data_IF_197705173107
#
_entry.id   IF_197705173107
#
_cell.length_a   1.000
_cell.length_b   1.000
_cell.length_c   1.000
_cell.angle_alpha   90.00
_cell.angle_beta   90.00
_cell.angle_gamma   90.00
#
_symmetry.space_group_name_H-M   'P 1'
#
loop_
_entity.id
_entity.type
_entity.pdbx_description
1 polymer ?
#
# COMPACT_ATOMS: atom_id res chain seq x y z
N UNK A 1 -22.79 -6.27 -50.36
CA UNK A 1 -22.27 -4.35 -49.75
C UNK A 1 -21.53 -4.38 -48.89
N UNK A 2 -20.31 -4.78 -47.85
CA UNK A 2 -19.91 -4.78 -46.57
C UNK A 2 -19.28 -3.78 -46.33
N UNK A 3 -20.28 -3.59 -45.19
CA UNK A 3 -20.33 -1.97 -44.09
C UNK A 3 -18.67 -2.51 -43.37
N UNK A 4 -17.39 -1.96 -44.02
CA UNK A 4 -16.16 -1.58 -43.13
C UNK A 4 -16.52 -0.80 -41.70
N UNK A 5 -16.99 -1.28 -40.49
CA UNK A 5 -17.14 -0.37 -39.29
C UNK A 5 -15.45 -0.30 -39.50
N UNK A 6 -14.94 1.30 -38.95
CA UNK A 6 -14.03 2.16 -38.53
C UNK A 6 -13.65 2.30 -37.15
N UNK A 7 -12.98 1.05 -36.42
CA UNK A 7 -12.53 1.22 -34.97
C UNK A 7 -11.77 2.53 -35.03
N UNK A 8 -12.22 3.83 -34.60
CA UNK A 8 -11.20 5.01 -34.15
C UNK A 8 -10.73 4.10 -33.14
N UNK A 9 -9.37 3.81 -33.10
CA UNK A 9 -8.35 3.90 -32.07
C UNK A 9 -8.32 5.12 -31.57
N UNK A 10 -9.21 5.69 -30.34
CA UNK A 10 -8.65 7.27 -29.80
C UNK A 10 -7.02 6.80 -29.02
N UNK A 11 -6.06 6.97 -29.88
CA UNK A 11 -4.57 6.77 -29.13
C UNK A 11 -4.79 8.39 -28.08
N UNK A 12 -5.15 7.85 -26.67
CA UNK A 12 -4.57 8.84 -25.72
C UNK A 12 -3.55 9.44 -25.81
N UNK A 13 -2.67 10.54 -26.48
CA UNK A 13 -1.49 11.49 -26.61
C UNK A 13 -1.41 11.87 -24.69
N UNK A 14 -0.60 11.24 -24.17
CA UNK A 14 0.17 11.41 -22.82
C UNK A 14 0.70 12.46 -22.99
N UNK A 15 0.81 13.81 -22.67
CA UNK A 15 1.79 14.93 -22.52
C UNK A 15 2.24 14.43 -21.08
N UNK A 16 3.63 14.17 -21.36
CA UNK A 16 4.60 14.30 -20.46
C UNK A 16 4.75 15.57 -19.94
N UNK A 17 4.74 15.33 -18.60
CA UNK A 17 5.21 16.43 -17.15
C UNK A 17 6.17 17.19 -17.83
N UNK A 18 5.78 18.44 -18.16
CA UNK A 18 6.95 19.37 -18.59
C UNK A 18 8.10 19.87 -17.45
N UNK A 19 9.29 19.22 -17.88
CA UNK A 19 10.64 18.96 -16.88
C UNK A 19 11.05 20.67 -16.78
N UNK A 20 10.55 21.42 -15.86
CA UNK A 20 11.43 22.86 -15.61
C UNK A 20 13.16 22.38 -15.60
N UNK A 21 13.69 23.42 -15.90
CA UNK A 21 15.04 23.90 -15.17
C UNK A 21 14.98 23.77 -13.81
N UNK A 22 16.51 23.56 -13.50
CA UNK A 22 16.67 23.93 -11.74
C UNK A 22 16.34 25.45 -11.63
N UNK A 23 15.32 26.05 -11.05
CA UNK A 23 14.41 27.07 -10.87
C UNK A 23 15.25 27.10 -8.93
N UNK A 24 15.26 28.12 -8.82
CA UNK A 24 15.87 28.28 -7.17
C UNK A 24 14.46 28.41 -6.38
N UNK A 25 13.51 28.27 -7.04
CA UNK A 25 11.83 27.86 -6.35
C UNK A 25 11.69 26.59 -6.31
N UNK A 26 12.45 25.58 -7.17
CA UNK A 26 12.04 24.60 -6.55
C UNK A 26 12.69 23.16 -5.40
N UNK A 27 12.40 23.47 -4.67
CA UNK A 27 12.91 22.84 -3.26
C UNK A 27 12.38 21.53 -2.76
N UNK A 28 13.54 20.99 -2.26
CA UNK A 28 12.48 19.24 -1.76
C UNK A 28 11.58 19.82 0.00
N UNK A 29 10.69 19.78 -0.14
CA UNK A 29 9.31 20.61 0.99
C UNK A 29 10.01 19.45 2.14
N UNK A 30 10.43 19.45 3.25
CA UNK A 30 11.24 18.70 4.74
C UNK A 30 9.52 19.06 5.17
N UNK A 31 9.66 17.56 5.51
CA UNK A 31 8.44 17.26 6.47
C UNK A 31 8.70 18.06 7.85
N UNK A 32 7.55 18.91 8.55
CA UNK A 32 8.08 20.14 9.87
C UNK A 32 7.79 18.63 10.44
N UNK A 33 8.43 19.37 11.63
CA UNK A 33 8.95 18.75 13.09
C UNK A 33 7.81 17.87 13.80
N UNK A 34 6.36 18.75 13.70
CA UNK A 34 5.35 18.10 14.25
C UNK A 34 4.58 16.53 13.77
N UNK A 35 4.98 16.74 12.16
CA UNK A 35 4.38 15.33 11.71
C UNK A 35 5.46 14.17 11.85
N UNK A 36 6.20 14.19 12.58
CA UNK A 36 8.05 13.19 12.92
C UNK A 36 7.11 12.14 14.34
N UNK A 37 7.24 11.18 14.06
CA UNK A 37 7.16 10.25 15.37
C UNK A 37 8.75 10.40 16.00
N UNK A 38 9.98 10.58 15.06
CA UNK A 38 11.17 10.77 15.61
C UNK A 38 11.97 11.56 15.05
N UNK A 39 12.82 11.63 15.89
CA UNK A 39 14.44 12.65 15.16
C UNK A 39 14.50 12.14 13.93
N UNK A 40 14.24 11.61 13.25
CA UNK A 40 14.44 10.90 12.05
C UNK A 40 14.02 11.53 11.11
N UNK A 41 15.44 12.10 9.92
CA UNK A 41 14.87 13.35 9.34
C UNK A 41 13.94 12.43 7.73
N UNK A 42 13.26 12.93 6.97
CA UNK A 42 11.90 12.25 6.56
C UNK A 42 12.78 12.93 5.37
N UNK A 43 11.78 12.24 3.81
CA UNK A 43 12.53 13.17 2.45
C UNK A 43 11.13 12.18 1.55
N UNK A 44 11.06 13.34 0.84
CA UNK A 44 10.38 13.11 -0.70
C UNK A 44 11.17 12.46 -1.43
N UNK A 45 9.96 11.23 -1.82
CA UNK A 45 10.56 10.69 -2.87
C UNK A 45 9.12 9.92 -3.71
N UNK A 46 9.75 10.35 -5.15
CA UNK A 46 9.46 8.94 -5.81
C UNK A 46 9.05 8.07 -5.86
N UNK A 47 7.68 7.01 -5.63
CA UNK A 47 7.52 5.62 -5.28
C UNK A 47 7.75 4.72 -6.86
N UNK A 48 8.65 3.55 -7.06
CA UNK A 48 8.93 3.20 -8.02
C UNK A 48 9.09 3.81 -9.28
N UNK A 49 9.99 4.56 -9.19
CA UNK A 49 10.23 5.80 -10.43
C UNK A 49 10.53 4.79 -11.40
N UNK A 50 11.31 4.31 -11.40
CA UNK A 50 12.07 3.39 -12.10
C UNK A 50 10.88 2.15 -12.91
N UNK A 51 9.69 1.57 -12.37
CA UNK A 51 9.35 1.14 -13.14
C UNK A 51 7.96 2.01 -13.74
N UNK A 52 7.82 3.40 -13.40
CA UNK A 52 6.59 4.36 -14.14
C UNK A 52 6.23 3.71 -15.84
N UNK A 53 7.53 3.32 -16.28
CA UNK A 53 6.93 3.50 -17.59
C UNK A 53 6.53 2.11 -18.28
N UNK A 54 6.35 0.94 -17.04
CA UNK A 54 5.73 -0.05 -17.26
C UNK A 54 4.35 -0.10 -17.21
N UNK A 55 3.35 -1.24 -17.77
CA UNK A 55 2.10 -1.07 -18.02
C UNK A 55 1.39 -1.28 -16.70
N UNK A 56 2.18 -2.57 -16.03
CA UNK A 56 1.25 -2.37 -14.39
C UNK A 56 2.33 -2.58 -13.13
N UNK A 57 2.02 -2.66 -12.42
CA UNK A 57 2.77 -2.41 -10.93
C UNK A 57 3.42 -3.68 -10.86
N UNK A 58 5.04 -3.12 -10.32
CA UNK A 58 5.87 -3.98 -10.37
C UNK A 58 5.10 -5.66 -8.65
N UNK A 59 5.31 -6.49 -9.10
CA UNK A 59 4.58 -7.58 -8.18
C UNK A 59 3.19 -7.57 -8.52
N UNK A 60 2.69 -7.43 -9.30
CA UNK A 60 1.20 -7.48 -9.50
C UNK A 60 1.21 -9.17 -9.46
N UNK A 61 -0.21 -9.54 -8.55
CA UNK A 61 -0.53 -10.91 -8.86
C UNK A 61 -2.32 -10.62 -8.82
N UNK A 62 -2.77 -11.79 -9.02
CA UNK A 62 -4.14 -11.80 -9.56
C UNK A 62 -4.71 -13.33 -8.75
N UNK A 63 -5.21 -12.93 -7.91
CA UNK A 63 -5.80 -14.23 -6.96
C UNK A 63 -7.43 -14.70 -7.15
N UNK A 64 -8.04 -15.00 -8.65
CA UNK A 64 -9.21 -14.75 -9.25
C UNK A 64 -10.21 -15.68 -8.11
N UNK A 65 -10.31 -16.57 -7.54
CA UNK A 65 -10.19 -17.76 -6.71
C UNK A 65 -10.87 -16.81 -5.38
N UNK A 66 -10.52 -15.76 -4.75
CA UNK A 66 -10.10 -15.16 -3.56
C UNK A 66 -10.82 -13.54 -4.29
N UNK A 67 -11.01 -12.87 -5.38
CA UNK A 67 -11.48 -11.65 -6.03
C UNK A 67 -10.01 -10.81 -4.95
N UNK A 68 -9.12 -11.40 -5.37
CA UNK A 68 -7.76 -10.38 -4.22
C UNK A 68 -6.98 -9.77 -5.56
N UNK A 69 -6.81 -9.09 -6.38
CA UNK A 69 -5.68 -8.35 -6.75
C UNK A 69 -4.33 -7.86 -6.02
N UNK A 70 -3.34 -7.98 -5.63
CA UNK A 70 -2.34 -7.45 -5.04
C UNK A 70 -0.99 -7.10 -6.01
N UNK A 71 -0.24 -5.76 -5.41
CA UNK A 71 1.09 -5.31 -5.95
C UNK A 71 1.83 -4.38 -5.07
N UNK A 72 2.76 -3.70 -5.55
CA UNK A 72 3.51 -2.59 -5.29
C UNK A 72 2.75 -1.55 -5.13
N UNK A 73 3.67 -0.40 -4.92
CA UNK A 73 2.58 1.17 -5.31
C UNK A 73 2.95 1.42 -6.96
N UNK A 74 1.68 1.62 -7.19
CA UNK A 74 0.99 1.85 -8.96
C UNK A 74 1.44 3.73 -8.94
N UNK A 75 1.37 3.34 -10.43
CA UNK A 75 0.96 4.77 -11.29
C UNK A 75 -0.82 4.94 -10.91
N UNK A 76 -1.13 6.09 -11.71
CA UNK A 76 -2.48 6.18 -12.02
C UNK A 76 -2.73 5.25 -12.99
N UNK A 77 -2.04 5.61 -14.19
CA UNK A 77 -1.82 4.66 -15.26
C UNK A 77 -1.83 2.91 -14.98
N UNK A 78 -1.18 2.52 -14.09
CA UNK A 78 -0.67 1.31 -13.67
C UNK A 78 -2.12 1.20 -12.52
N UNK A 79 -2.75 1.83 -11.90
CA UNK A 79 -3.91 1.03 -11.58
C UNK A 79 -4.76 0.89 -12.36
N UNK A 80 -5.40 1.49 -12.91
CA UNK A 80 -6.54 1.26 -13.98
C UNK A 80 -6.36 0.23 -15.06
N UNK A 81 -4.28 -0.08 -15.84
CA UNK A 81 -4.37 -1.42 -16.28
C UNK A 81 -4.51 -2.14 -15.53
N UNK A 82 -4.75 -2.36 -13.98
CA UNK A 82 -4.55 -3.83 -13.16
C UNK A 82 -6.00 -4.33 -12.80
N UNK A 83 -6.74 -2.92 -12.29
CA UNK A 83 -8.30 -3.39 -13.11
C UNK A 83 -9.16 -3.48 -14.21
N UNK A 84 -8.25 -3.51 -14.88
CA UNK A 84 -8.51 -3.60 -16.21
C UNK A 84 -9.71 -4.99 -16.09
N UNK A 85 -11.02 -4.71 -16.94
CA UNK A 85 -11.96 -5.89 -16.70
C UNK A 85 -12.21 -6.52 -15.44
N UNK A 86 -12.03 -5.63 -14.25
CA UNK A 86 -12.74 -6.16 -13.24
C UNK A 86 -13.93 -4.85 -13.20
N UNK A 87 -15.18 -5.45 -12.37
CA UNK A 87 -16.27 -4.62 -11.69
C UNK A 87 -16.02 -3.86 -10.64
N UNK A 88 -16.59 -3.21 -9.87
CA UNK A 88 -16.22 -2.62 -8.96
C UNK A 88 -14.85 -3.07 -7.93
N UNK A 89 -13.85 -2.09 -7.53
CA UNK A 89 -12.58 -2.62 -6.64
C UNK A 89 -12.81 -1.74 -5.66
N UNK A 90 -12.38 -2.35 -4.48
CA UNK A 90 -12.37 -1.44 -3.46
C UNK A 90 -10.32 -1.77 -3.15
N UNK A 91 -10.23 -0.47 -3.52
CA UNK A 91 -8.28 -0.10 -3.42
C UNK A 91 -7.96 0.20 -1.49
N UNK A 92 -7.24 -1.14 -1.45
CA UNK A 92 -6.90 -1.31 0.36
C UNK A 92 -5.50 -1.35 0.13
N UNK A 93 -5.63 0.05 0.53
CA UNK A 93 -3.94 0.76 0.93
C UNK A 93 -3.45 0.38 2.45
N UNK A 94 -2.66 -0.15 2.09
CA UNK A 94 -1.81 -1.29 3.50
C UNK A 94 -0.61 -0.07 3.94
N UNK A 95 -0.61 1.53 3.85
CA UNK A 95 1.12 2.37 3.56
C UNK A 95 0.02 2.79 5.17
N UNK A 96 1.37 3.25 6.07
CA UNK A 96 1.17 4.16 7.22
C UNK A 96 1.88 5.17 7.12
N UNK A 97 2.97 5.36 5.74
CA UNK A 97 3.41 6.17 5.39
C UNK A 97 2.62 7.64 4.77
N UNK A 98 3.06 8.83 5.06
CA UNK A 98 2.36 10.06 4.11
C UNK A 98 2.78 9.86 2.63
N UNK A 99 1.91 9.82 1.50
CA UNK A 99 2.06 9.62 0.36
C UNK A 99 0.53 10.48 -0.44
N UNK A 100 0.54 10.17 -1.73
CA UNK A 100 -0.03 10.55 -2.64
C UNK A 100 0.74 10.67 -3.73
N UNK A 101 -0.23 11.40 -4.33
CA UNK A 101 0.17 11.71 -6.22
C UNK A 101 0.32 12.82 -6.84
N UNK A 102 1.57 13.20 -7.50
CA UNK A 102 1.48 14.40 -8.39
C UNK A 102 1.39 14.40 -9.51
N UNK A 103 0.47 14.58 -10.41
CA UNK A 103 0.14 14.33 -11.68
C UNK A 103 0.48 12.82 -12.19
N UNK A 104 -0.79 12.00 -11.11
CA UNK A 104 -0.47 10.53 -11.44
C UNK A 104 0.53 9.74 -11.32
N UNK A 105 1.68 10.30 -10.98
CA UNK A 105 3.02 9.70 -9.71
C UNK A 105 2.96 9.50 -8.82
N UNK A 106 3.23 8.42 -8.09
CA UNK A 106 3.07 8.24 -6.84
C UNK A 106 4.28 8.48 -5.90
N UNK A 107 4.36 9.54 -4.75
CA UNK A 107 5.11 9.76 -3.75
C UNK A 107 4.81 9.31 -2.58
N UNK A 108 6.46 9.17 -1.76
CA UNK A 108 5.67 9.73 -0.54
C UNK A 108 6.88 10.13 0.69
N UNK A 109 6.78 10.68 1.57
CA UNK A 109 7.51 10.77 2.67
C UNK A 109 8.33 9.70 3.26
N UNK A 110 9.44 9.63 3.30
CA UNK A 110 10.29 7.98 3.68
C UNK A 110 11.49 8.78 5.07
N UNK A 111 10.79 8.13 6.12
CA UNK A 111 11.76 8.59 6.97
C UNK A 111 12.73 7.49 7.26
N UNK A 112 13.77 7.79 7.50
CA UNK A 112 15.43 6.75 7.10
C UNK A 112 15.48 6.73 8.49
N UNK A 113 16.22 5.34 8.73
CA UNK A 113 16.10 3.91 7.95
C UNK A 113 15.63 3.43 7.70
N UNK A 114 14.14 2.88 8.99
CA UNK A 114 13.15 2.14 9.01
C UNK A 114 11.85 2.29 8.15
N UNK A 115 11.54 3.47 7.64
CA UNK A 115 10.52 3.81 6.81
C UNK A 115 9.09 4.01 7.79
N UNK A 116 9.65 4.66 9.24
CA UNK A 116 8.78 4.93 10.97
C UNK A 116 8.02 5.47 10.90
N UNK A 117 7.80 6.74 10.09
CA UNK A 117 7.23 8.25 10.30
C UNK A 117 6.11 8.16 10.90
N UNK A 118 5.51 6.98 11.00
CA UNK A 118 4.16 7.00 11.83
C UNK A 118 4.07 5.85 12.87
N UNK A 119 5.24 5.51 13.29
CA UNK A 119 4.78 4.30 13.97
C UNK A 119 4.01 5.02 15.60
N UNK A 120 3.37 3.83 16.38
CA UNK A 120 2.66 4.01 17.04
C UNK A 120 1.49 5.32 16.98
N UNK A 121 1.67 6.18 16.03
CA UNK A 121 0.18 7.27 16.29
C UNK A 121 -0.81 5.79 15.43
N UNK A 122 -1.93 6.78 15.91
CA UNK A 122 -2.97 6.17 15.63
C UNK A 122 -3.75 6.73 14.00
N UNK A 123 -4.42 6.14 13.34
CA UNK A 123 -5.07 5.97 11.80
C UNK A 123 -5.63 7.40 11.70
N UNK A 124 -6.44 8.00 12.47
CA UNK A 124 -6.79 9.16 12.60
C UNK A 124 -6.09 10.81 12.77
N UNK A 125 -5.21 10.31 13.55
CA UNK A 125 -3.87 11.12 13.37
C UNK A 125 -3.33 11.09 12.12
N UNK A 126 -2.71 9.71 11.20
CA UNK A 126 -1.82 9.72 10.56
C UNK A 126 -2.57 10.60 8.70
N UNK A 127 -4.20 10.11 9.28
CA UNK A 127 -5.20 10.23 7.87
C UNK A 127 -4.92 11.79 8.07
N UNK A 128 -5.28 12.94 8.98
CA UNK A 128 -5.10 14.60 9.12
C UNK A 128 -4.59 14.60 9.07
N UNK A 129 -2.80 13.99 8.88
CA UNK A 129 -1.98 14.94 8.93
C UNK A 129 -1.20 14.58 7.71
N UNK A 130 -1.53 13.13 6.92
CA UNK A 130 -1.37 13.19 5.16
C UNK A 130 -2.34 14.34 4.76
N UNK A 131 -3.68 14.26 4.70
CA UNK A 131 -4.26 15.56 4.60
C UNK A 131 -3.77 17.06 4.80
N UNK A 132 -3.36 17.60 5.70
CA UNK A 132 -2.72 18.58 5.98
C UNK A 132 -1.38 18.82 5.08
N UNK A 133 -0.19 17.86 5.44
CA UNK A 133 0.68 17.68 4.28
C UNK A 133 0.53 17.91 2.57
N UNK A 134 -0.51 17.09 2.10
CA UNK A 134 -0.85 17.28 1.05
C UNK A 134 -1.31 18.62 0.21
N UNK A 135 -1.88 19.14 1.26
CA UNK A 135 -3.52 20.16 0.26
C UNK A 135 -2.98 21.16 1.08
N UNK A 136 -2.19 21.29 2.37
CA UNK A 136 -2.07 23.04 3.32
C UNK A 136 -0.52 23.25 3.06
N UNK A 137 0.40 21.74 2.73
CA UNK A 137 1.63 22.18 2.17
C UNK A 137 2.25 21.78 0.67
N UNK A 138 1.97 20.86 0.27
CA UNK A 138 2.61 20.27 -1.16
C UNK A 138 1.64 21.25 -2.71
N UNK A 139 0.44 21.01 -1.94
CA UNK A 139 -0.20 21.72 -2.93
C UNK A 139 -0.32 23.31 -3.28
N UNK A 140 0.34 24.06 -2.36
CA UNK A 140 0.34 25.56 -2.40
C UNK A 140 1.98 25.66 -3.37
N UNK A 141 2.83 24.94 -3.62
CA UNK A 141 4.32 24.97 -4.15
C UNK A 141 3.71 24.98 -5.85
N UNK A 142 4.11 25.82 -6.46
CA UNK A 142 4.24 25.67 -7.68
C UNK A 142 4.88 24.66 -8.00
N UNK A 143 6.33 23.86 -7.54
CA UNK A 143 7.22 23.15 -8.11
C UNK A 143 7.72 22.35 -7.18
N UNK A 144 7.73 20.97 -6.98
CA UNK A 144 8.40 20.64 -6.38
C UNK A 144 9.42 19.62 -6.16
N UNK A 145 10.24 19.69 -5.38
CA UNK A 145 11.53 18.38 -5.97
C UNK A 145 11.16 17.44 -5.43
N UNK A 146 11.25 16.05 -5.88
CA UNK A 146 11.55 14.68 -5.36
C UNK A 146 13.01 14.02 -5.57
N UNK A 147 13.23 13.02 -4.75
CA UNK A 147 14.08 12.03 -4.91
C UNK A 147 13.62 10.79 -5.68
N UNK A 148 14.44 10.85 -6.54
CA UNK A 148 13.98 9.81 -8.29
C UNK A 148 13.99 7.99 -7.33
N UNK A 149 14.16 7.81 -6.11
CA UNK A 149 14.21 6.66 -5.87
C UNK A 149 13.65 6.44 -4.96
N UNK A 150 13.16 5.20 -4.29
CA UNK A 150 12.91 4.67 -3.11
C UNK A 150 14.53 4.63 -2.40
N UNK A 151 14.58 5.52 -1.33
CA UNK A 151 15.89 6.04 -0.62
C UNK A 151 15.94 4.95 0.20
N UNK A 152 17.33 3.78 0.10
CA UNK A 152 17.56 3.34 1.32
C UNK A 152 18.60 3.76 2.01
N UNK A 153 19.30 4.93 2.32
CA UNK A 153 19.88 5.79 2.71
C UNK A 153 19.79 7.37 2.54
N UNK A 154 20.53 7.87 3.67
CA UNK A 154 20.30 9.48 3.79
C UNK A 154 20.99 9.77 2.13
N UNK A 155 19.94 10.67 1.92
CA UNK A 155 19.84 11.23 0.29
C UNK A 155 21.26 12.59 0.82
N UNK A 156 22.69 12.07 -0.35
CA UNK A 156 23.27 13.44 -0.63
C UNK A 156 23.40 14.15 -1.94
N UNK A 157 24.26 14.86 -2.26
CA UNK A 157 24.28 15.87 -3.22
C UNK A 157 24.34 14.76 -4.77
N UNK A 158 24.68 13.63 -4.68
CA UNK A 158 24.75 12.90 -5.62
C UNK A 158 23.15 12.38 -6.14
N UNK A 159 22.53 12.80 -5.31
CA UNK A 159 21.49 11.64 -4.90
C UNK A 159 20.19 12.07 -5.91
N UNK A 160 19.89 11.43 -7.05
CA UNK A 160 18.92 11.75 -8.52
C UNK A 160 17.63 12.36 -7.67
N UNK A 161 17.27 13.68 -7.96
CA UNK A 161 15.96 14.25 -8.34
C UNK A 161 15.56 14.93 -9.37
N UNK A 162 13.93 15.11 -9.19
CA UNK A 162 13.58 15.98 -10.10
C UNK A 162 12.68 17.19 -9.87
N UNK A 163 12.52 18.52 -10.46
CA UNK A 163 11.69 18.84 -10.16
C UNK A 163 10.23 18.70 -11.41
N UNK A 164 8.92 19.04 -10.60
CA UNK A 164 7.79 18.55 -11.09
C UNK A 164 6.91 19.51 -10.78
N UNK A 165 6.16 20.12 -11.25
CA UNK A 165 4.88 20.91 -11.43
C UNK A 165 4.12 20.33 -10.31
N UNK A 166 3.38 21.24 -9.35
CA UNK A 166 2.06 20.64 -8.23
C UNK A 166 1.07 20.17 -9.19
N UNK A 167 0.93 18.80 -8.83
CA UNK A 167 -0.83 18.72 -9.00
C UNK A 167 -1.22 17.85 -8.27
N UNK A 168 -1.29 17.86 -6.36
CA UNK A 168 -0.97 16.91 -5.55
C UNK A 168 -2.72 16.32 -5.34
N UNK A 169 -2.78 15.11 -5.24
CA UNK A 169 -3.93 14.32 -5.30
C UNK A 169 -3.56 13.54 -3.97
N UNK A 170 -4.65 12.90 -3.02
CA UNK A 170 -4.52 11.70 -2.27
C UNK A 170 -5.14 10.46 -3.04
N UNK A 171 -4.46 9.24 -2.65
CA UNK A 171 -4.84 8.08 -3.09
C UNK A 171 -5.98 7.92 -3.48
N UNK A 172 -7.31 8.55 -2.48
CA UNK A 172 -8.60 8.48 -2.32
C UNK A 172 -9.29 9.50 -3.64
N UNK A 173 -8.62 10.33 -3.85
CA UNK A 173 -8.92 11.36 -4.95
C UNK A 173 -8.45 10.26 -5.87
N UNK A 174 -7.54 10.05 -6.28
CA UNK A 174 -7.18 9.26 -7.84
C UNK A 174 -7.86 8.14 -7.75
N UNK A 175 -8.51 7.20 -6.58
CA UNK A 175 -9.74 6.05 -6.74
C UNK A 175 -10.73 6.49 -7.41
N UNK A 176 -11.34 7.44 -6.61
CA UNK A 176 -12.37 7.69 -7.21
C UNK A 176 -12.85 8.70 -8.18
N UNK A 177 -12.17 9.03 -8.57
CA UNK A 177 -11.76 9.45 -10.28
C UNK A 177 -12.35 8.28 -11.23
N UNK A 178 -12.17 7.50 -10.45
CA UNK A 178 -12.29 6.02 -11.56
C UNK A 178 -13.66 5.04 -11.10
N UNK A 179 -14.49 5.85 -10.38
CA UNK A 179 -15.59 5.52 -9.47
C UNK A 179 -14.75 3.85 -8.89
N UNK A 180 -14.19 4.04 -8.03
CA UNK A 180 -13.68 2.99 -7.46
C UNK A 180 -13.75 3.55 -6.12
N UNK A 181 -13.73 2.42 -5.16
CA UNK A 181 -14.02 2.33 -3.67
C UNK A 181 -12.25 2.42 -2.89
N UNK A 182 -11.90 3.50 -1.88
CA UNK A 182 -10.92 3.17 -1.43
C UNK A 182 -11.06 3.08 0.05
N UNK A 183 -10.19 2.25 0.81
CA UNK A 183 -10.34 1.77 1.70
C UNK A 183 -8.72 1.29 2.52
N UNK A 184 -8.31 2.16 3.88
CA UNK A 184 -7.32 2.26 4.23
C UNK A 184 -7.09 1.93 5.83
N UNK A 185 -5.70 1.25 5.29
CA UNK A 185 -5.13 0.97 6.94
C UNK A 185 -3.65 0.91 7.13
N UNK A 186 -3.77 1.89 8.22
CA UNK A 186 -2.11 2.08 8.35
C UNK A 186 -1.51 1.50 8.86
N UNK A 187 -0.95 0.09 8.25
CA UNK A 187 0.02 -0.84 8.58
C UNK A 187 1.27 -0.33 8.34
N UNK A 188 2.30 -0.34 9.54
CA UNK A 188 3.73 0.58 9.52
C UNK A 188 4.53 -0.16 8.26
N UNK A 189 5.30 0.09 7.77
CA UNK A 189 6.42 -1.11 7.32
C UNK A 189 7.29 -1.41 7.83
N UNK A 190 8.34 -2.79 7.42
CA UNK A 190 8.36 -4.06 8.10
C UNK A 190 8.09 -4.61 9.34
N UNK A 191 7.31 -3.77 10.14
CA UNK A 191 6.78 -4.85 11.26
C UNK A 191 5.35 -5.44 11.32
N UNK A 192 4.75 -5.95 12.21
CA UNK A 192 3.78 -7.20 12.35
C UNK A 192 2.56 -5.75 12.01
N UNK A 193 1.48 -6.29 11.46
CA UNK A 193 -0.08 -5.28 12.12
C UNK A 193 -0.36 -5.34 13.29
N UNK A 194 -0.54 -4.31 13.76
CA UNK A 194 -1.46 -3.77 15.34
C UNK A 194 -2.68 -4.31 15.13
N UNK A 195 -2.83 -5.30 16.27
CA UNK A 195 -4.15 -5.32 16.27
C UNK A 195 -5.28 -4.47 15.87
N UNK A 196 -5.63 -3.43 16.03
CA UNK A 196 -6.21 -2.36 15.55
C UNK A 196 -6.30 -2.13 13.73
N UNK A 197 -5.22 -2.48 13.13
CA UNK A 197 -5.07 -2.84 12.13
C UNK A 197 -5.56 -4.11 11.30
N UNK A 198 -5.50 -5.10 12.07
CA UNK A 198 -6.30 -6.36 12.11
C UNK A 198 -7.83 -5.90 11.89
N UNK A 199 -8.04 -5.63 12.70
CA UNK A 199 -9.64 -5.38 13.47
C UNK A 199 -10.19 -4.47 12.01
N UNK A 200 -9.77 -3.62 11.56
CA UNK A 200 -9.85 -2.63 10.42
C UNK A 200 -9.70 -3.88 9.30
N UNK A 201 -8.85 -4.50 8.48
CA UNK A 201 -9.06 -5.96 8.18
C UNK A 201 -10.29 -6.75 8.10
N UNK A 202 -10.78 -7.32 9.01
CA UNK A 202 -11.86 -7.75 9.83
C UNK A 202 -13.11 -7.13 9.73
N UNK A 203 -12.88 -5.49 9.10
CA UNK A 203 -14.30 -5.01 9.36
C UNK A 203 -14.11 -4.73 7.81
N UNK A 204 -13.77 -4.67 7.04
CA UNK A 204 -13.63 -4.34 5.67
C UNK A 204 -13.97 -5.30 5.08
N UNK A 205 -13.61 -7.04 5.86
CA UNK A 205 -13.86 -8.34 5.52
C UNK A 205 -15.66 -8.14 5.63
N UNK A 206 -16.15 -8.65 6.63
CA UNK A 206 -17.46 -8.55 7.63
C UNK A 206 -18.37 -7.55 6.38
N UNK A 207 -18.27 -6.18 6.15
CA UNK A 207 -18.78 -5.42 5.92
C UNK A 207 -19.07 -5.35 4.56
N UNK A 208 -18.17 -5.33 3.76
CA UNK A 208 -18.31 -5.24 2.30
C UNK A 208 -17.78 -6.68 1.26
N UNK A 209 -17.02 -7.85 2.27
CA UNK A 209 -17.00 -8.39 1.53
C UNK A 209 -17.57 -9.79 1.91
N UNK A 210 -17.60 -10.28 3.06
CA UNK A 210 -18.38 -11.54 3.50
C UNK A 210 -19.51 -11.82 2.70
N UNK A 211 -20.73 -11.13 2.25
CA UNK A 211 -21.91 -11.31 1.91
C UNK A 211 -21.97 -10.57 0.04
N UNK A 212 -20.67 -10.10 -0.29
CA UNK A 212 -19.94 -9.70 -1.75
C UNK A 212 -19.05 -10.32 -2.06
N UNK A 213 -19.08 -12.05 -2.41
CA UNK A 213 -18.48 -12.53 -3.05
C UNK A 213 -17.63 -12.51 -4.35
N UNK A 214 -18.73 -11.24 -5.14
CA UNK A 214 -18.14 -11.20 -6.16
C UNK A 214 -17.33 -9.71 -6.63
N UNK A 215 -17.20 -9.32 -4.94
CA UNK A 215 -16.02 -7.69 -4.83
C UNK A 215 -15.16 -8.13 -5.08
N UNK A 216 -14.51 -7.20 -5.60
CA UNK A 216 -12.56 -7.23 -6.03
C UNK A 216 -12.34 -6.56 -4.71
N UNK A 217 -11.15 -6.88 -3.99
CA UNK A 217 -10.03 -6.20 -3.24
C UNK A 217 -8.70 -5.67 -4.10
N UNK A 218 -8.06 -5.08 -4.23
CA UNK A 218 -7.05 -4.27 -4.57
C UNK A 218 -6.14 -4.15 -3.22
N UNK A 219 -4.99 -4.92 -2.73
CA UNK A 219 -3.95 -4.79 -1.94
C UNK A 219 -2.95 -3.95 -2.42
N UNK A 220 -2.49 -3.24 -1.25
CA UNK A 220 -1.12 -2.60 -1.90
C UNK A 220 -0.41 -2.14 -1.19
N UNK A 221 1.10 -2.53 -0.55
CA UNK A 221 2.05 -1.51 -0.12
C UNK A 221 3.14 -0.83 -0.84
N UNK A 222 3.90 -0.25 -0.42
CA UNK A 222 4.86 0.50 -1.47
C UNK A 222 6.29 -0.29 -2.08
N UNK A 223 6.26 -1.81 -1.30
CA UNK A 223 6.69 -2.90 -2.06
C UNK A 223 6.10 -3.79 -2.57
N UNK A 224 5.24 -4.03 -2.30
CA UNK A 224 3.85 -5.30 -2.63
C UNK A 224 4.25 -6.41 -2.08
N UNK A 225 5.48 -6.29 -0.99
CA UNK A 225 6.01 -7.71 0.19
C UNK A 225 5.18 -7.55 1.05
N UNK A 226 5.76 -7.18 2.09
CA UNK A 226 5.38 -7.56 3.69
C UNK A 226 3.84 -7.46 3.33
N UNK A 227 3.68 -6.19 4.10
CA UNK A 227 2.01 -5.64 4.39
C UNK A 227 1.25 -6.15 3.72
N UNK A 228 1.44 -6.19 2.02
CA UNK A 228 0.37 -7.01 1.11
C UNK A 228 0.21 -8.07 1.48
N UNK A 229 1.57 -8.86 1.05
CA UNK A 229 1.17 -10.72 1.20
C UNK A 229 0.40 -11.13 2.67
N UNK A 230 0.87 -10.14 3.49
CA UNK A 230 0.13 -10.31 5.04
C UNK A 230 -1.80 -10.61 4.95
N UNK A 231 -1.72 -9.34 4.62
CA UNK A 231 -2.56 -8.94 4.47
C UNK A 231 -3.94 -9.92 3.23
N UNK A 232 -3.10 -10.09 2.40
CA UNK A 232 -3.60 -11.51 0.92
C UNK A 232 -4.11 -12.69 2.31
N UNK A 233 -3.06 -13.00 3.02
CA UNK A 233 -3.16 -14.32 3.88
C UNK A 233 -4.08 -14.10 4.60
N UNK A 234 -4.60 -12.98 5.37
CA UNK A 234 -5.58 -12.62 6.52
C UNK A 234 -6.61 -13.00 5.74
N UNK A 235 -6.89 -11.98 4.58
CA UNK A 235 -8.45 -12.45 3.47
C UNK A 235 -8.51 -13.89 3.08
N UNK A 236 -7.79 -14.09 2.85
CA UNK A 236 -7.90 -15.78 2.10
C UNK A 236 -8.18 -17.12 3.62
N UNK A 237 -7.08 -16.24 4.74
CA UNK A 237 -8.06 -17.10 5.58
C UNK A 237 -9.79 -16.88 6.21
N UNK A 238 -10.08 -15.88 6.07
CA UNK A 238 -11.37 -15.30 6.17
C UNK A 238 -12.43 -15.94 4.97
N UNK A 239 -11.76 -16.21 4.31
CA UNK A 239 -12.56 -16.43 3.09
C UNK A 239 -13.03 -17.88 3.03
N UNK A 240 -11.92 -18.20 3.33
CA UNK A 240 -11.93 -19.87 3.58
C UNK A 240 -12.90 -20.53 4.55
N UNK A 241 -12.74 -19.57 5.87
CA UNK A 241 -13.39 -19.89 6.95
C UNK A 241 -14.60 -19.72 6.66
N UNK A 242 -15.36 -18.76 5.69
CA UNK A 242 -16.97 -18.29 5.48
C UNK A 242 -17.28 -19.59 4.42
N UNK A 243 -16.07 -20.23 4.03
CA UNK A 243 -16.78 -21.16 2.66
C UNK A 243 -16.19 -22.61 3.33
N UNK A 244 -16.16 -22.40 4.62
CA UNK A 244 -15.87 -23.80 5.11
C UNK A 244 -14.80 -24.97 4.48
N UNK A 245 -13.77 -24.06 4.13
CA UNK A 245 -12.77 -24.60 3.46
C UNK A 245 -11.47 -24.34 3.90
N UNK A 246 -11.04 -24.00 5.15
CA UNK A 246 -10.00 -23.16 5.50
C UNK A 246 -8.70 -24.06 5.80
N UNK A 247 -7.40 -24.29 4.89
CA UNK A 247 -6.39 -24.97 5.21
C UNK A 247 -5.55 -24.96 6.27
N UNK A 248 -4.98 -26.23 6.62
CA UNK A 248 -3.91 -25.94 7.88
C UNK A 248 -2.83 -24.86 7.64
N UNK A 249 -2.89 -24.06 8.63
CA UNK A 249 -1.81 -22.77 8.36
C UNK A 249 -0.30 -23.26 7.98
N UNK A 250 0.30 -24.12 7.76
CA UNK A 250 1.61 -24.11 6.95
C UNK A 250 1.20 -24.35 5.63
N UNK A 251 -0.35 -25.05 5.18
CA UNK A 251 -0.47 -25.09 3.75
C UNK A 251 -0.86 -23.77 3.02
N UNK A 252 -1.49 -22.90 3.94
CA UNK A 252 -2.06 -21.53 3.74
C UNK A 252 -0.32 -20.66 3.48
N UNK A 253 -0.07 -20.83 4.24
CA UNK A 253 1.35 -19.87 4.33
C UNK A 253 2.29 -20.46 3.28
N UNK A 254 2.09 -21.82 2.65
CA UNK A 254 3.34 -22.27 1.85
C UNK A 254 2.38 -21.51 0.58
N UNK A 255 1.21 -21.66 0.43
CA UNK A 255 -0.15 -21.31 -0.62
C UNK A 255 0.62 -19.75 -0.87
N UNK A 256 0.10 -18.89 0.09
CA UNK A 256 0.33 -17.07 0.20
C UNK A 256 1.80 -17.06 -0.20
N UNK A 257 2.91 -17.80 -0.01
CA UNK A 257 3.83 -17.28 -0.06
C UNK A 257 4.51 -17.50 -1.51
N UNK A 258 3.90 -18.62 -2.20
CA UNK A 258 4.24 -18.90 -3.44
C UNK A 258 3.39 -18.01 -4.31
N UNK A 259 2.37 -17.84 -4.01
CA UNK A 259 1.65 -16.98 -5.01
C UNK A 259 1.95 -14.97 -5.03
N UNK A 260 2.89 -15.02 -3.74
CA UNK A 260 3.17 -13.36 -3.60
C UNK A 260 4.98 -13.58 -4.09
N UNK A 261 5.52 -14.45 -4.09
CA UNK A 261 7.12 -14.84 -4.10
C UNK A 261 8.08 -14.14 -3.18
N UNK A 262 6.88 -14.39 -1.90
CA UNK A 262 7.48 -13.10 -0.55
C UNK A 262 7.58 -14.06 0.53
N UNK A 263 8.40 -14.38 1.02
CA UNK A 263 8.68 -15.52 2.11
C UNK A 263 8.08 -14.60 3.84
N UNK A 264 6.80 -15.54 4.11
CA UNK A 264 6.52 -15.17 5.26
C UNK A 264 6.99 -15.74 6.63
N UNK A 265 7.83 -16.93 6.10
CA UNK A 265 8.59 -17.59 7.26
C UNK A 265 9.94 -17.30 7.40
N UNK A 266 10.04 -16.68 8.83
CA UNK A 266 11.43 -16.26 8.84
C UNK A 266 12.61 -17.24 8.15
N UNK A 267 13.57 -16.40 7.26
CA UNK A 267 15.17 -17.58 7.78
C UNK A 267 16.11 -17.24 8.53
N UNK A 268 16.08 -16.52 9.12
CA UNK A 268 17.11 -15.69 10.20
C UNK A 268 16.32 -16.40 11.31
N UNK A 269 17.57 -16.57 11.97
CA UNK A 269 17.45 -17.48 13.70
C UNK A 269 16.55 -16.42 15.01
N UNK A 270 15.48 -17.21 15.41
CA UNK A 270 14.82 -16.69 16.13
C UNK A 270 15.68 -15.67 17.37
N UNK A 271 16.74 -15.99 17.50
CA UNK A 271 17.25 -15.61 18.38
C UNK A 271 18.02 -14.00 17.44
N UNK A 272 18.35 -13.64 16.53
CA UNK A 272 18.91 -12.65 16.02
C UNK A 272 18.02 -11.82 16.79
N UNK A 273 18.40 -10.40 17.14
CA UNK A 273 17.93 -9.57 18.02
C UNK A 273 18.18 -8.09 17.03
N UNK A 274 18.31 -8.50 15.48
CA UNK A 274 18.44 -7.11 14.58
C UNK A 274 16.82 -6.74 14.33
N UNK A 275 16.45 -5.64 14.38
CA UNK A 275 15.39 -5.23 14.24
C UNK A 275 14.56 -5.81 12.66
N UNK A 276 14.82 -5.66 11.98
CA UNK A 276 14.44 -6.56 10.61
C UNK A 276 14.19 -7.96 10.60
N UNK A 277 15.36 -8.91 11.36
CA UNK A 277 14.87 -10.08 11.48
C UNK A 277 13.29 -10.57 12.50
N UNK A 278 13.82 -9.95 13.86
CA UNK A 278 12.92 -9.55 15.10
C UNK A 278 11.33 -9.19 14.19
N UNK A 279 11.09 -8.27 13.44
CA UNK A 279 9.84 -7.80 12.80
C UNK A 279 9.16 -8.88 12.21
N UNK A 280 10.06 -9.88 11.32
CA UNK A 280 10.17 -10.96 10.78
C UNK A 280 9.32 -12.01 11.61
N UNK A 281 9.57 -12.35 12.86
CA UNK A 281 9.23 -13.30 13.80
C UNK A 281 8.01 -13.27 14.19
N UNK A 282 7.84 -11.69 14.44
CA UNK A 282 6.43 -11.25 14.74
C UNK A 282 5.28 -10.92 14.38
N UNK A 283 5.75 -10.96 12.85
CA UNK A 283 4.28 -10.92 11.75
C UNK A 283 4.50 -12.25 11.64
N UNK A 284 5.64 -13.16 11.66
CA UNK A 284 4.82 -14.73 11.65
C UNK A 284 4.23 -15.28 12.13
N UNK A 285 4.92 -14.69 14.07
CA UNK A 285 3.41 -15.37 15.14
C UNK A 285 2.22 -14.77 15.22
N UNK A 286 2.34 -13.17 14.60
CA UNK A 286 0.77 -12.69 14.43
C UNK A 286 -0.07 -13.71 13.81
N UNK A 287 0.31 -13.76 12.34
CA UNK A 287 -0.15 -14.79 11.73
C UNK A 287 -0.60 -16.12 12.73
N UNK A 288 0.43 -17.15 13.03
CA UNK A 288 -0.43 -17.71 13.84
C UNK A 288 -1.84 -17.51 14.73
N UNK A 289 -1.36 -16.11 15.46
CA UNK A 289 -2.42 -16.17 16.10
C UNK A 289 -3.73 -15.58 15.38
N UNK A 290 -3.35 -14.89 14.66
CA UNK A 290 -4.71 -14.42 13.51
C UNK A 290 -5.32 -15.83 12.95
N UNK A 291 -4.62 -16.62 12.79
CA UNK A 291 -5.53 -17.90 12.40
C UNK A 291 -5.90 -18.57 12.73
N UNK A 292 -5.68 -18.82 14.47
CA UNK A 292 -6.09 -19.24 15.89
C UNK A 292 -7.74 -18.55 16.22
N UNK A 293 -7.39 -17.45 16.36
CA UNK A 293 -8.38 -16.54 16.23
C UNK A 293 -9.76 -16.61 15.15
N UNK A 294 -9.37 -16.51 13.89
CA UNK A 294 -10.11 -16.47 12.87
C UNK A 294 -10.72 -18.16 12.79
N UNK A 295 -9.85 -19.10 12.89
CA UNK A 295 -10.72 -20.58 13.44
C UNK A 295 -12.00 -21.00 14.36
N UNK A 296 -11.14 -19.84 15.52
CA UNK A 296 -12.66 -19.51 16.76
C UNK A 296 -13.26 -18.53 16.76
N UNK A 297 -13.29 -17.33 15.58
CA UNK A 297 -13.71 -15.97 15.81
C UNK A 297 -15.52 -16.44 15.88
N UNK A 298 -16.28 -15.86 16.54
CA UNK A 298 -17.80 -15.74 16.42
C UNK A 298 -18.28 -14.47 16.27
N UNK A 299 -19.28 -14.41 14.76
CA UNK A 299 -19.85 -13.50 14.51
C UNK A 299 -18.70 -12.73 14.51
N UNK A 300 -18.78 -10.99 14.73
CA UNK A 300 -18.14 -9.80 14.18
C UNK A 300 -17.30 -10.00 15.52
N UNK A 301 -16.70 -10.66 16.32
CA UNK A 301 -15.86 -10.30 17.68
C UNK A 301 -14.67 -9.63 16.64
N UNK A 302 -14.26 -8.82 17.43
CA UNK A 302 -13.10 -8.21 17.22
C UNK A 302 -11.50 -9.22 17.91
N UNK A 303 -10.27 -9.11 16.90
CA UNK A 303 -9.20 -9.37 17.04
C UNK A 303 -8.74 -8.89 18.36
N UNK A 304 -8.94 -7.62 18.91
CA UNK A 304 -8.26 -6.91 20.10
C UNK A 304 -8.62 -7.25 21.02
N UNK A 305 -10.40 -7.58 21.14
CA UNK A 305 -11.01 -7.71 22.08
C UNK A 305 -10.84 -9.54 22.24
N UNK A 306 -10.43 -10.23 21.11
CA UNK A 306 -10.30 -11.39 21.49
C UNK A 306 -8.41 -11.90 22.03
N UNK A 307 -7.58 -11.06 21.68
CA UNK A 307 -6.58 -11.08 22.47
C UNK A 307 -6.18 -10.34 23.86
N UNK A 308 -6.87 -9.83 23.99
CA UNK A 308 -7.38 -9.52 25.76
C UNK A 308 -7.67 -10.31 26.38
N UNK A 309 -8.02 -11.39 26.17
CA UNK A 309 -8.17 -12.76 27.13
C UNK A 309 -7.90 -13.98 26.55
N UNK A 310 -6.87 -13.94 26.01
CA UNK A 310 -5.92 -14.99 25.33
C UNK A 310 -4.62 -14.54 25.22
#
# INVERSE_FOLDING_TARGET
>A
MKNKSIFILLSIIFSYPSFARETQDCKAPLLGESYLNAANPAYLQLNNYKYLNQKLPAKLRYLDNYKIIASAQFSESQFINAIQNKGKVIDVDLRAEYHGFNNGIPFSYIALPYDNVNFGKSQDIILKDEHQILYNGLANDKYIKFYRNNLKHVPDMNSPTMCLTSNIKSESDLVAKYNQEYYRITATDHLAMSPDNIDRLLALYDERLKSNPSQWVYLHCQGGAGRTTTATAILIMLKQKSSESLMPFDQLIKYVEQVSSYKLVPSCNASDKSYRCQAKWLRYQMLQQVYNFVQKRKGQESYTSWTSRN
#
